data_IF_174207847710
#
_entry.id   IF_174207847710
#
_cell.length_a   1.000
_cell.length_b   1.000
_cell.length_c   1.000
_cell.angle_alpha   90.00
_cell.angle_beta   90.00
_cell.angle_gamma   90.00
#
_symmetry.space_group_name_H-M   'P 1'
#
loop_
_entity.id
_entity.type
_entity.pdbx_description
1 polymer ?
#
# COMPACT_ATOMS: atom_id res chain seq x y z
N UNK A 1 -18.99 14.25 0.35
CA UNK A 1 -17.51 14.31 0.62
C UNK A 1 -16.75 12.91 -0.11
N UNK A 2 -15.29 13.33 -0.54
CA UNK A 2 -15.24 12.06 -1.09
C UNK A 2 -14.12 11.39 -0.25
N UNK A 3 -14.17 9.96 -0.30
CA UNK A 3 -12.84 9.53 0.77
C UNK A 3 -12.34 8.23 -0.12
N UNK A 4 -10.91 8.08 0.06
CA UNK A 4 -10.38 7.31 -0.20
C UNK A 4 -9.77 6.37 0.63
N UNK A 5 -9.44 4.68 0.03
CA UNK A 5 -8.53 4.09 0.71
C UNK A 5 -7.20 3.95 0.50
N UNK A 6 -6.31 4.12 1.32
CA UNK A 6 -4.71 4.39 1.11
C UNK A 6 -3.76 2.89 1.66
N UNK A 7 -3.12 2.09 0.80
CA UNK A 7 -2.63 0.88 1.72
C UNK A 7 -1.29 0.73 1.34
N UNK A 8 -0.21 -0.70 2.26
CA UNK A 8 0.82 -0.96 1.49
C UNK A 8 0.21 -2.18 0.92
N UNK A 9 0.43 -2.41 -0.29
CA UNK A 9 0.01 -4.16 -1.19
C UNK A 9 1.26 -4.40 -0.39
N UNK A 10 0.82 -5.56 0.38
CA UNK A 10 2.16 -6.84 0.98
C UNK A 10 1.24 -7.80 0.70
N UNK A 11 2.23 -9.01 0.48
CA UNK A 11 1.40 -10.14 0.43
C UNK A 11 0.89 -11.10 2.16
N UNK A 12 1.09 -9.92 2.87
CA UNK A 12 0.53 -10.46 4.40
C UNK A 12 -0.48 -9.56 5.07
N UNK A 13 -1.30 -8.71 4.10
CA UNK A 13 -2.45 -7.78 3.37
C UNK A 13 -3.14 -8.26 2.98
N UNK A 14 -4.20 -7.71 3.37
CA UNK A 14 -5.55 -7.69 2.35
C UNK A 14 -5.47 -7.64 1.05
N UNK A 15 -5.81 -8.54 0.32
CA UNK A 15 -5.62 -9.32 -1.35
C UNK A 15 -6.12 -7.93 -1.76
N UNK A 16 -5.45 -7.68 -3.20
CA UNK A 16 -6.06 -6.27 -3.75
C UNK A 16 -7.58 -6.83 -4.64
N UNK A 17 -7.48 -8.15 -4.62
CA UNK A 17 -8.73 -8.59 -5.23
C UNK A 17 -9.91 -8.97 -4.33
N UNK A 18 -9.24 -8.98 -3.18
CA UNK A 18 -10.90 -8.96 -2.22
C UNK A 18 -11.08 -6.82 -1.81
N UNK A 19 -9.48 -6.13 -1.99
CA UNK A 19 -10.62 -5.01 -0.66
C UNK A 19 -10.96 -3.84 -1.80
N UNK A 20 -10.44 -3.77 -3.57
CA UNK A 20 -11.12 -3.06 -4.09
C UNK A 20 -12.32 -3.22 -4.49
N UNK A 21 -13.29 -4.55 -4.65
CA UNK A 21 -14.65 -4.57 -4.94
C UNK A 21 -15.55 -4.33 -2.74
N UNK A 22 -14.67 -4.56 -2.44
CA UNK A 22 -15.24 -4.06 -1.16
C UNK A 22 -15.36 -2.34 -0.81
N UNK A 23 -14.30 -1.72 -1.01
CA UNK A 23 -14.20 -0.51 -1.18
C UNK A 23 -15.29 0.25 -1.76
N UNK A 24 -15.35 -0.21 -2.99
CA UNK A 24 -16.48 -0.12 -4.47
C UNK A 24 -17.89 -0.29 -3.34
N UNK A 25 -18.21 -0.99 -3.17
CA UNK A 25 -19.57 -1.15 -2.25
C UNK A 25 -19.48 -0.76 -1.24
N UNK A 26 -18.67 0.00 -0.19
CA UNK A 26 -18.59 0.42 0.69
C UNK A 26 -18.64 2.46 0.67
N UNK A 27 -18.63 2.32 -1.31
CA UNK A 27 -18.68 3.85 -1.42
C UNK A 27 -17.42 4.43 -1.75
N UNK A 28 -16.05 4.20 -0.95
CA UNK A 28 -15.08 5.01 -1.58
C UNK A 28 -14.66 5.09 -2.83
N UNK A 29 -14.34 6.71 -3.07
CA UNK A 29 -14.02 7.15 -4.64
C UNK A 29 -12.53 6.80 -5.12
N UNK A 30 -11.27 6.15 -4.19
CA UNK A 30 -10.45 5.78 -5.12
C UNK A 30 -9.96 4.82 -3.86
N UNK A 31 -9.26 4.02 -4.95
CA UNK A 31 -8.06 3.33 -4.04
C UNK A 31 -6.71 3.74 -4.12
N UNK A 32 -5.41 3.86 -3.40
CA UNK A 32 -4.43 3.91 -3.56
C UNK A 32 -3.32 3.50 -2.64
N UNK A 33 -2.33 2.74 -3.62
CA UNK A 33 -1.37 1.59 -2.88
C UNK A 33 0.19 2.75 -3.00
N UNK A 34 1.08 2.51 -1.99
CA UNK A 34 2.36 2.50 -1.57
C UNK A 34 3.19 2.40 -2.47
N UNK A 35 4.29 3.28 -2.32
CA UNK A 35 5.39 2.37 -3.05
C UNK A 35 6.60 3.22 -2.49
N UNK A 36 7.75 1.97 -2.46
CA UNK A 36 9.46 2.66 -1.85
C UNK A 36 10.45 2.19 -2.94
N UNK A 37 10.30 2.75 -4.19
CA UNK A 37 11.03 1.78 -4.81
C UNK A 37 13.04 2.53 -4.17
N UNK A 38 13.03 3.17 -3.70
CA UNK A 38 14.25 3.62 -2.97
C UNK A 38 14.34 3.50 -1.35
N UNK A 39 14.97 2.85 -0.44
CA UNK A 39 14.31 2.82 0.66
C UNK A 39 16.29 2.92 1.49
N UNK A 40 16.82 4.24 2.00
CA UNK A 40 18.51 4.57 2.41
C UNK A 40 18.85 3.11 3.14
N UNK A 41 19.72 2.59 2.85
CA UNK A 41 20.20 1.05 3.82
C UNK A 41 20.51 2.05 4.94
N UNK A 42 21.20 3.41 5.59
CA UNK A 42 21.73 3.37 6.46
C UNK A 42 21.06 3.82 7.30
N UNK A 43 20.08 4.04 8.55
CA UNK A 43 19.72 4.19 9.33
C UNK A 43 19.73 6.15 9.96
N UNK A 44 20.64 6.76 9.29
CA UNK A 44 21.32 8.14 9.72
C UNK A 44 20.09 9.32 9.73
N UNK A 45 19.61 9.25 8.70
CA UNK A 45 18.10 9.66 8.64
C UNK A 45 16.78 8.82 9.55
N UNK A 46 16.41 9.26 10.73
CA UNK A 46 15.38 7.70 11.41
C UNK A 46 14.36 8.06 10.52
N UNK A 47 13.39 7.41 10.67
CA UNK A 47 11.67 7.06 10.10
C UNK A 47 11.20 8.14 10.58
N UNK A 48 10.29 8.56 10.44
CA UNK A 48 9.86 9.80 11.34
C UNK A 48 8.70 8.50 12.48
N UNK A 49 8.51 7.69 12.52
CA UNK A 49 7.77 6.63 13.77
C UNK A 49 9.00 5.92 14.34
N UNK A 50 10.27 5.67 13.99
CA UNK A 50 11.02 5.04 14.91
C UNK A 50 12.82 4.47 14.48
N UNK A 51 13.10 4.13 15.32
CA UNK A 51 14.44 3.87 14.75
C UNK A 51 14.43 2.47 13.57
N UNK A 52 13.60 2.13 13.53
CA UNK A 52 13.20 0.60 12.79
C UNK A 52 12.27 0.82 11.91
N UNK A 53 12.65 0.69 10.71
CA UNK A 53 11.42 0.90 9.26
C UNK A 53 10.84 -0.41 9.37
N UNK A 54 9.27 0.01 9.36
CA UNK A 54 8.48 -1.05 9.41
C UNK A 54 8.58 -2.08 7.69
N UNK A 55 8.18 -3.29 8.33
CA UNK A 55 8.19 -4.29 7.60
C UNK A 55 7.52 -3.98 5.61
N UNK A 56 6.61 -3.56 5.87
CA UNK A 56 5.81 -3.10 4.81
C UNK A 56 6.53 -2.50 3.66
N UNK A 57 7.24 -0.84 4.31
CA UNK A 57 8.24 -0.70 3.14
C UNK A 57 9.18 -1.58 1.37
N UNK A 58 9.50 -2.41 2.56
CA UNK A 58 10.30 -3.71 2.15
C UNK A 58 9.41 -4.75 1.24
N UNK A 59 8.03 -4.74 1.73
CA UNK A 59 7.16 -6.04 0.84
C UNK A 59 6.18 -5.20 -0.07
N UNK A 60 6.75 -4.02 0.01
CA UNK A 60 5.64 -3.51 -1.11
C UNK A 60 5.55 -4.03 -2.37
N UNK A 61 4.20 -4.46 -3.15
CA UNK A 61 3.85 -4.96 -4.21
C UNK A 61 4.47 -3.95 -5.32
N UNK A 62 4.42 -4.33 -6.83
CA UNK A 62 4.71 -3.22 -7.48
C UNK A 62 3.56 -2.49 -8.11
N UNK A 63 3.28 -1.45 -8.04
CA UNK A 63 1.70 -0.94 -8.40
C UNK A 63 1.22 -0.72 -9.04
N UNK A 64 2.00 -1.28 -10.73
CA UNK A 64 0.86 -1.17 -11.62
C UNK A 64 0.02 -2.97 -11.59
N UNK A 65 1.16 -4.20 -11.03
CA UNK A 65 0.79 -5.31 -11.25
C UNK A 65 -0.29 -5.57 -9.55
N UNK A 66 -0.13 -4.99 -8.83
CA UNK A 66 -1.16 -4.47 -7.54
C UNK A 66 -2.50 -3.48 -7.86
N UNK A 67 -2.46 -3.04 -9.22
CA UNK A 67 -3.38 -2.26 -9.09
C UNK A 67 -4.74 -2.73 -10.63
N UNK A 68 -3.83 -3.55 -11.35
CA UNK A 68 -3.88 -4.56 -12.09
C UNK A 68 -4.54 -5.69 -11.81
N UNK A 69 -4.56 -6.47 -10.42
CA UNK A 69 -5.49 -7.27 -9.72
C UNK A 69 -6.71 -6.75 -9.00
N UNK A 70 -6.69 -5.19 -8.76
CA UNK A 70 -7.69 -4.60 -7.75
C UNK A 70 -8.55 -4.35 -9.39
N UNK A 71 -8.42 -4.12 -10.52
CA UNK A 71 -9.24 -3.65 -11.37
C UNK A 71 -10.05 -5.01 -12.38
N UNK A 72 -8.97 -6.56 -11.66
CA UNK A 72 -10.03 -7.62 -12.65
C UNK A 72 -11.41 -7.82 -11.33
#
# INVERSE_FOLDING_TARGET
MRFGVAIFPTDYAISLTELAPAAEQLGFESLWVAEHSHIPTSRKSPWAGGPELPKQYWHTLDPFVALTAAAL
#
